data_IF_257581268530
#
_entry.id   IF_257581268530
#
_cell.length_a   1.000
_cell.length_b   1.000
_cell.length_c   1.000
_cell.angle_alpha   90.00
_cell.angle_beta   90.00
_cell.angle_gamma   90.00
#
_symmetry.space_group_name_H-M   'P 1'
#
loop_
_entity.id
_entity.type
_entity.pdbx_description
1 polymer ?
#
# COMPACT_ATOMS: atom_id res chain seq x y z
N UNK A 1 -7.85 -6.95 16.57
CA UNK A 1 -7.35 -6.24 15.30
C UNK A 1 -7.96 -4.82 15.79
N UNK A 2 -9.28 -4.81 16.30
CA UNK A 2 -9.68 -3.10 17.05
C UNK A 2 -8.35 -2.51 17.89
N UNK A 3 -7.73 -3.30 19.46
CA UNK A 3 -6.41 -2.73 19.96
C UNK A 3 -5.61 -2.91 19.41
N UNK A 4 -5.14 -3.45 18.09
CA UNK A 4 -4.11 -3.51 17.45
C UNK A 4 -3.78 -2.49 16.62
N UNK A 5 -5.05 -1.83 16.14
CA UNK A 5 -4.96 -0.37 15.84
C UNK A 5 -4.90 0.82 16.43
N UNK A 6 -5.01 0.56 17.42
CA UNK A 6 -4.76 1.63 18.63
C UNK A 6 -3.12 1.41 18.81
N UNK A 7 -2.26 0.67 18.71
CA UNK A 7 -0.80 0.67 19.09
C UNK A 7 0.00 1.41 18.07
N UNK A 8 0.49 1.67 18.10
CA UNK A 8 1.80 2.79 17.51
C UNK A 8 2.30 1.99 16.25
N UNK A 9 2.59 0.51 16.54
CA UNK A 9 2.92 -0.40 15.92
C UNK A 9 1.27 -0.23 14.44
N UNK A 10 0.43 -0.92 15.21
CA UNK A 10 -1.10 -0.84 13.76
C UNK A 10 -1.10 0.57 13.13
N UNK A 11 -0.79 1.69 13.81
CA UNK A 11 -0.79 2.70 12.81
C UNK A 11 0.45 3.13 12.20
N UNK A 12 1.50 2.99 12.47
CA UNK A 12 2.81 2.90 11.46
C UNK A 12 2.90 1.34 10.19
N UNK A 13 2.24 0.68 10.53
CA UNK A 13 1.81 -0.39 9.30
C UNK A 13 0.69 -0.10 8.44
N UNK A 14 -0.26 0.81 8.44
CA UNK A 14 -0.84 1.96 7.70
C UNK A 14 -0.43 2.82 7.05
N UNK A 15 0.81 3.32 7.27
CA UNK A 15 1.26 3.92 6.53
C UNK A 15 2.74 3.10 5.46
N UNK A 16 2.76 1.88 5.11
CA UNK A 16 4.14 1.77 4.90
C UNK A 16 4.28 1.78 3.34
N UNK A 17 3.02 1.92 2.39
CA UNK A 17 3.32 2.54 1.05
C UNK A 17 4.41 3.65 1.10
N UNK A 18 4.11 4.89 1.51
CA UNK A 18 4.41 6.30 2.24
C UNK A 18 5.94 5.83 2.50
N UNK A 19 5.79 5.16 3.66
CA UNK A 19 7.60 5.19 3.61
C UNK A 19 8.42 4.19 3.46
N UNK A 20 8.06 3.03 2.49
CA UNK A 20 8.43 2.74 1.37
C UNK A 20 9.06 3.23 0.10
N UNK A 21 8.17 4.32 0.02
CA UNK A 21 8.95 4.99 -1.57
C UNK A 21 8.68 5.93 -1.25
N UNK A 22 8.81 6.81 0.18
CA UNK A 22 9.88 8.00 0.29
C UNK A 22 11.39 7.72 0.01
N UNK A 23 11.71 8.81 -0.03
CA UNK A 23 13.30 9.06 -0.04
C UNK A 23 14.10 8.94 1.01
N UNK A 24 13.34 9.32 2.06
CA UNK A 24 13.74 9.43 3.05
C UNK A 24 13.10 8.47 4.10
N UNK A 25 12.44 7.73 3.92
CA UNK A 25 11.77 6.43 4.28
C UNK A 25 12.20 6.10 6.05
N UNK A 26 13.54 5.60 5.71
CA UNK A 26 13.85 4.96 7.28
C UNK A 26 13.87 6.43 8.14
N UNK A 27 14.70 7.52 7.75
CA UNK A 27 15.20 8.90 8.36
C UNK A 27 13.59 9.47 9.00
N UNK A 28 12.73 9.16 8.41
CA UNK A 28 11.14 9.92 8.96
C UNK A 28 10.92 9.16 10.18
N UNK A 29 10.70 7.73 10.16
CA UNK A 29 10.40 6.87 11.50
C UNK A 29 11.98 6.49 12.45
N UNK A 30 12.71 7.61 12.43
CA UNK A 30 14.05 7.37 13.40
C UNK A 30 14.14 8.35 14.49
N UNK A 31 13.63 9.35 13.90
CA UNK A 31 13.98 10.41 14.51
C UNK A 31 12.80 11.27 15.22
N UNK A 32 11.55 10.05 16.17
CA UNK A 32 10.92 10.06 17.36
C UNK A 32 9.42 10.58 16.68
N UNK A 33 9.25 11.57 15.71
CA UNK A 33 7.61 12.01 15.18
C UNK A 33 7.17 10.76 14.22
N UNK A 34 8.01 9.73 13.57
CA UNK A 34 7.16 9.10 12.54
C UNK A 34 6.51 7.72 13.17
N UNK A 35 6.91 7.21 14.36
CA UNK A 35 5.96 6.20 14.65
C UNK A 35 4.85 6.19 15.54
N UNK A 36 4.21 7.49 15.45
CA UNK A 36 3.34 8.52 15.89
C UNK A 36 2.65 8.71 15.32
N UNK A 37 3.39 10.10 14.48
CA UNK A 37 2.76 10.98 13.63
C UNK A 37 2.31 10.01 11.79
N UNK A 38 1.54 11.06 11.58
CA UNK A 38 0.75 10.81 9.87
C UNK A 38 2.12 11.52 9.35
N UNK A 39 1.84 10.91 7.65
CA UNK A 39 3.04 11.27 6.71
C UNK A 39 2.07 12.96 6.57
N UNK A 40 3.39 13.69 5.82
CA UNK A 40 2.85 14.82 5.61
C UNK A 40 2.22 14.92 4.00
N UNK A 41 1.81 15.86 3.81
CA UNK A 41 1.20 15.57 1.92
C UNK A 41 2.61 15.92 0.90
N UNK A 42 3.77 16.02 1.49
CA UNK A 42 5.18 16.38 1.00
C UNK A 42 5.81 14.98 1.04
N UNK A 43 5.29 13.68 1.82
CA UNK A 43 5.63 12.57 1.87
C UNK A 43 5.01 11.64 0.96
N UNK A 44 4.13 12.04 0.86
CA UNK A 44 2.55 11.19 0.32
C UNK A 44 3.07 11.50 -1.51
N UNK A 45 3.17 13.10 -1.79
CA UNK A 45 3.84 13.63 -2.66
C UNK A 45 5.40 12.95 -3.59
N UNK A 46 6.23 12.54 -2.70
CA UNK A 46 7.43 12.07 -2.48
C UNK A 46 7.26 10.22 -3.23
N UNK A 47 6.51 9.87 -2.24
CA UNK A 47 6.06 8.59 -2.55
C UNK A 47 5.46 8.47 -3.74
N UNK A 48 4.85 8.97 -4.22
CA UNK A 48 3.99 9.49 -5.89
C UNK A 48 5.26 9.34 -7.04
N UNK A 49 6.16 10.28 -6.83
CA UNK A 49 7.00 10.59 -7.54
C UNK A 49 8.10 9.62 -7.60
N UNK A 50 8.47 8.70 -6.84
CA UNK A 50 9.24 7.36 -6.48
C UNK A 50 8.40 6.39 -7.25
N UNK A 51 6.88 6.20 -6.94
CA UNK A 51 5.70 5.48 -7.82
C UNK A 51 6.03 5.52 -9.06
N UNK A 52 6.40 6.91 -9.59
CA UNK A 52 6.43 7.53 -11.15
C UNK A 52 7.83 6.51 -11.63
N UNK A 53 8.46 6.87 -11.00
CA UNK A 53 10.04 6.31 -11.46
C UNK A 53 10.06 4.97 -11.85
N UNK A 54 9.34 4.19 -11.59
CA UNK A 54 9.37 2.68 -11.44
C UNK A 54 9.14 2.33 -13.24
N UNK A 55 9.97 2.05 -13.87
CA UNK A 55 9.59 1.18 -15.17
C UNK A 55 8.56 0.37 -15.21
N UNK A 56 8.32 -0.60 -14.50
CA UNK A 56 6.85 -0.90 -14.49
C UNK A 56 6.40 -0.94 -13.01
N UNK A 57 5.10 -0.67 -12.59
CA UNK A 57 4.25 -0.68 -11.55
C UNK A 57 2.80 -1.86 -11.51
N UNK A 58 2.49 -2.42 -11.05
CA UNK A 58 1.45 -2.95 -10.63
C UNK A 58 0.65 -2.88 -9.57
N UNK A 59 -1.13 -3.38 -9.52
CA UNK A 59 -1.77 -3.85 -8.59
C UNK A 59 -2.05 -5.71 -8.86
N UNK A 60 -2.48 -6.13 -7.02
CA UNK A 60 -2.75 -7.63 -7.27
C UNK A 60 -4.05 -7.57 -7.29
N UNK A 61 -4.72 -7.11 -8.11
CA UNK A 61 -5.92 -7.24 -8.47
C UNK A 61 -5.88 -7.02 -10.05
N UNK A 62 -4.69 -6.85 -10.87
CA UNK A 62 -4.79 -7.07 -12.45
C UNK A 62 -3.33 -7.28 -12.89
N UNK A 63 -2.90 -8.85 -11.86
CA UNK A 63 -1.49 -9.44 -12.03
C UNK A 63 -1.48 -9.82 -13.66
N UNK A 64 -2.12 -10.32 -14.38
CA UNK A 64 -2.39 -9.90 -15.91
C UNK A 64 -1.68 -8.97 -16.91
N UNK A 65 -2.36 -8.17 -16.56
CA UNK A 65 -1.75 -6.72 -16.99
C UNK A 65 -0.43 -6.08 -16.14
N UNK A 66 0.00 -6.55 -15.35
CA UNK A 66 1.51 -6.40 -14.95
C UNK A 66 2.19 -7.30 -15.71
N UNK A 67 1.97 -8.18 -16.03
CA UNK A 67 2.30 -9.40 -16.63
C UNK A 67 2.68 -8.82 -17.75
N UNK A 68 2.18 -8.39 -18.77
CA UNK A 68 1.93 -7.93 -20.08
C UNK A 68 2.77 -6.65 -20.04
N UNK A 69 2.36 -5.72 -19.26
CA UNK A 69 3.28 -4.26 -19.55
C UNK A 69 4.89 -4.66 -19.25
N UNK A 70 4.99 -5.25 -18.35
CA UNK A 70 6.79 -6.66 -17.76
C UNK A 70 7.03 -6.73 -19.30
N UNK A 71 6.42 -7.63 -19.89
CA UNK A 71 7.15 -8.31 -21.08
C UNK A 71 7.03 -7.03 -22.03
N UNK A 72 6.21 -6.34 -22.34
CA UNK A 72 6.37 -5.55 -23.32
C UNK A 72 7.69 -4.40 -23.21
N UNK A 73 8.23 -4.40 -21.55
CA UNK A 73 8.52 -3.20 -21.61
C UNK A 73 10.46 -3.96 -21.30
N UNK A 74 10.18 -5.18 -20.80
CA UNK A 74 11.74 -5.74 -21.17
C UNK A 74 12.05 -7.10 -22.36
N UNK A 75 10.91 -7.64 -23.25
CA UNK A 75 10.86 -8.59 -23.82
C UNK A 75 11.03 -10.33 -23.21
N UNK A 76 10.67 -9.89 -21.85
CA UNK A 76 10.90 -11.62 -21.25
C UNK A 76 9.36 -11.70 -20.25
N UNK A 77 8.56 -12.32 -20.58
CA UNK A 77 7.52 -12.77 -20.19
C UNK A 77 7.61 -13.46 -18.06
N UNK A 78 6.87 -12.96 -17.77
CA UNK A 78 7.13 -13.23 -16.21
C UNK A 78 6.31 -14.23 -15.76
N UNK A 79 6.71 -15.67 -15.48
CA UNK A 79 5.61 -16.86 -14.88
C UNK A 79 4.97 -16.18 -13.56
N UNK A 80 4.00 -15.97 -13.41
CA UNK A 80 3.91 -15.66 -12.24
C UNK A 80 2.87 -17.06 -11.48
N UNK A 81 2.81 -17.36 -10.20
CA UNK A 81 2.76 -18.79 -9.83
C UNK A 81 1.34 -18.71 -9.21
N UNK A 82 1.23 -19.99 -8.32
CA UNK A 82 -0.17 -19.69 -7.97
C UNK A 82 -0.36 -18.53 -6.72
N UNK A 83 -1.73 -17.56 -7.15
CA UNK A 83 -1.69 -16.81 -6.40
C UNK A 83 -2.40 -17.42 -4.59
N UNK A 84 -1.62 -16.68 -3.21
CA UNK A 84 -2.36 -17.05 -2.12
C UNK A 84 -3.34 -16.98 -2.27
N UNK A 85 -4.56 -17.45 -1.60
CA UNK A 85 -5.76 -18.01 -0.76
C UNK A 85 -5.51 -17.29 0.58
N UNK A 86 -6.57 -16.19 1.05
CA UNK A 86 -6.24 -16.07 2.90
C UNK A 86 -7.05 -17.62 2.98
N UNK A 87 -6.55 -18.06 4.29
CA UNK A 87 -7.11 -19.47 4.95
C UNK A 87 -8.20 -19.05 5.76
N UNK A 88 -8.62 -18.15 5.84
CA UNK A 88 -10.13 -17.45 5.94
C UNK A 88 -11.11 -17.11 5.56
N UNK A 89 -12.42 -17.42 5.88
CA UNK A 89 -12.82 -17.82 4.73
C UNK A 89 -14.20 -16.04 4.67
N UNK A 90 -14.35 -15.54 3.49
CA UNK A 90 -15.36 -14.66 3.74
C UNK A 90 -16.04 -14.21 5.06
N UNK A 91 -16.74 -15.25 5.32
CA UNK A 91 -17.72 -14.71 6.48
C UNK A 91 -17.01 -14.41 7.98
N UNK A 92 -15.85 -15.17 7.93
CA UNK A 92 -15.04 -15.18 9.05
C UNK A 92 -13.84 -13.71 9.08
N UNK A 93 -13.66 -13.16 7.85
CA UNK A 93 -13.42 -11.83 7.19
C UNK A 93 -14.46 -10.76 7.37
N UNK A 94 -15.54 -10.98 7.64
CA UNK A 94 -16.26 -9.92 7.55
C UNK A 94 -17.20 -9.41 9.16
N UNK A 95 -17.05 -10.84 9.67
CA UNK A 95 -17.26 -10.85 11.30
C UNK A 95 -16.00 -10.16 12.07
N UNK A 96 -15.03 -9.82 11.26
CA UNK A 96 -13.73 -9.25 12.32
C UNK A 96 -13.86 -7.88 11.68
N UNK A 97 -14.28 -6.90 11.01
CA UNK A 97 -14.51 -5.86 10.41
C UNK A 97 -15.74 -5.56 10.23
N UNK A 98 -16.00 -4.64 11.88
CA UNK A 98 -16.75 -4.02 11.88
C UNK A 98 -16.83 -3.00 11.41
N UNK A 99 -17.89 -2.20 11.16
CA UNK A 99 -17.94 -1.10 10.43
C UNK A 99 -17.43 0.24 11.25
N UNK A 100 -16.89 0.31 12.51
CA UNK A 100 -16.37 0.86 13.26
C UNK A 100 -14.67 0.52 13.46
N UNK A 101 -14.41 -0.59 13.08
CA UNK A 101 -13.08 -1.11 12.64
C UNK A 101 -12.74 -1.04 11.16
N UNK A 102 -13.59 -1.01 10.35
CA UNK A 102 -13.57 -0.49 8.71
C UNK A 102 -13.31 0.93 8.49
N UNK A 103 -13.73 2.35 9.05
CA UNK A 103 -13.49 3.16 9.47
C UNK A 103 -12.23 3.49 10.05
N UNK A 104 -12.17 3.07 11.50
CA UNK A 104 -10.91 3.23 11.70
C UNK A 104 -9.44 2.95 10.37
N UNK A 105 -9.57 1.35 10.55
CA UNK A 105 -8.56 1.04 8.88
C UNK A 105 -8.42 2.41 8.13
N UNK A 106 -9.59 2.88 7.77
CA UNK A 106 -9.83 3.64 6.39
C UNK A 106 -8.89 4.73 7.00
N UNK A 107 -8.93 5.53 8.17
CA UNK A 107 -8.58 6.39 8.57
C UNK A 107 -7.19 6.25 9.00
N UNK A 108 -6.80 5.27 9.02
CA UNK A 108 -4.94 4.97 8.93
C UNK A 108 -4.34 4.90 7.95
N UNK A 109 -4.98 4.46 7.24
CA UNK A 109 -4.33 3.85 5.96
C UNK A 109 -4.63 4.64 4.91
N UNK A 110 -5.15 5.95 5.30
CA UNK A 110 -5.43 7.51 4.20
C UNK A 110 -4.23 7.51 3.50
N UNK A 111 -2.94 7.59 3.69
CA UNK A 111 -1.47 8.17 3.36
C UNK A 111 -1.70 7.04 2.28
N UNK A 112 -1.47 5.96 2.45
CA UNK A 112 -1.25 4.64 1.30
C UNK A 112 -2.49 4.68 0.22
N UNK A 113 -3.33 5.25 0.98
CA UNK A 113 -5.09 4.82 -0.21
C UNK A 113 -4.40 6.03 -1.48
N UNK A 114 -3.86 6.94 -0.81
CA UNK A 114 -3.70 8.35 -1.87
C UNK A 114 -2.58 7.86 -2.62
N UNK A 115 -1.70 7.02 -2.39
CA UNK A 115 -0.67 6.90 -3.03
C UNK A 115 -1.04 5.42 -4.13
N UNK A 116 -1.81 4.61 -3.61
CA UNK A 116 -2.42 3.24 -4.41
C UNK A 116 -2.91 3.88 -5.27
N UNK A 117 -4.26 5.04 -4.79
CA UNK A 117 -5.26 5.57 -5.79
C UNK A 117 -4.48 6.03 -7.20
N UNK A 118 -3.19 7.07 -7.15
CA UNK A 118 -2.81 7.14 -7.95
C UNK A 118 -2.26 6.38 -8.85
N UNK A 119 -1.36 5.13 -8.54
CA UNK A 119 -1.04 3.92 -9.29
C UNK A 119 -2.44 3.82 -10.02
N UNK A 120 -3.56 3.53 -9.58
CA UNK A 120 -4.49 2.82 -10.04
C UNK A 120 -4.89 3.52 -11.18
N UNK A 121 -4.89 5.50 -10.94
CA UNK A 121 -5.49 6.18 -11.73
C UNK A 121 -4.26 6.36 -12.88
N UNK A 122 -3.11 5.98 -12.84
CA UNK A 122 -2.12 6.02 -14.07
C UNK A 122 -2.03 4.59 -15.20
N UNK A 123 -2.20 3.50 -14.16
CA UNK A 123 -3.27 1.97 -14.92
C UNK A 123 -4.05 2.51 -16.01
N UNK A 124 -4.97 3.35 -15.49
CA UNK A 124 -6.19 3.38 -16.23
C UNK A 124 -6.59 4.57 -17.28
N UNK A 125 -5.42 5.01 -17.51
CA UNK A 125 -5.15 5.87 -18.41
C UNK A 125 -4.18 5.67 -19.85
#
# INVERSE_FOLDING_TARGET
>A
LEAFLDTPDGRFRGQDYVRLLTSDGDRLFQNGSGREGMPSDEHINDAKRTLDAFDVAGVLEDVPGFVDRFDERFGVRLKMGRKRTSPASRSQRERQLSPEVRQKIRKICRPNMAVYEHLRDTLAG
#
